data_IF_154536512324
#
_entry.id   IF_154536512324
#
_cell.length_a   1.000
_cell.length_b   1.000
_cell.length_c   1.000
_cell.angle_alpha   90.00
_cell.angle_beta   90.00
_cell.angle_gamma   90.00
#
_symmetry.space_group_name_H-M   'P 1'
#
loop_
_entity.id
_entity.type
_entity.pdbx_description
1 polymer ?
#
# COMPACT_ATOMS: atom_id res chain seq x y z
N UNK A 1 23.96 -31.92 19.27
CA UNK A 1 22.80 -30.82 19.98
C UNK A 1 23.32 -29.19 18.70
N UNK A 2 23.82 -29.08 18.01
CA UNK A 2 23.75 -28.52 17.70
C UNK A 2 22.81 -28.46 15.91
N UNK A 3 22.68 -29.43 15.37
CA UNK A 3 21.81 -29.57 14.34
C UNK A 3 20.34 -29.18 14.49
N UNK A 4 20.01 -29.51 15.57
CA UNK A 4 18.32 -29.15 15.61
C UNK A 4 18.35 -27.78 16.44
N UNK A 5 18.82 -27.03 16.90
CA UNK A 5 18.81 -25.33 16.74
C UNK A 5 19.34 -24.87 15.71
N UNK A 6 20.19 -25.27 14.70
CA UNK A 6 20.50 -25.39 13.04
C UNK A 6 18.85 -24.86 12.18
N UNK A 7 17.93 -26.11 12.06
CA UNK A 7 16.60 -26.52 11.32
C UNK A 7 15.49 -25.39 12.38
N UNK A 8 15.59 -25.52 13.45
CA UNK A 8 14.63 -24.43 13.77
C UNK A 8 14.72 -22.63 13.59
N UNK A 9 15.80 -22.63 13.23
CA UNK A 9 15.72 -21.19 12.36
C UNK A 9 15.70 -21.25 11.52
N UNK A 10 16.26 -22.22 10.39
CA UNK A 10 15.60 -22.67 8.90
C UNK A 10 13.89 -22.27 8.72
N UNK A 11 13.50 -23.61 9.93
CA UNK A 11 12.01 -23.58 9.57
C UNK A 11 11.34 -22.33 9.88
N UNK A 12 11.74 -21.69 10.76
CA UNK A 12 11.30 -20.57 10.97
C UNK A 12 11.34 -18.80 10.57
N UNK A 13 12.73 -18.88 10.00
CA UNK A 13 12.47 -17.60 8.98
C UNK A 13 12.25 -17.72 7.99
N UNK A 14 12.81 -19.37 6.57
CA UNK A 14 12.57 -19.34 5.45
C UNK A 14 10.82 -19.40 5.22
N UNK A 15 10.53 -20.36 5.94
CA UNK A 15 9.24 -20.76 6.21
C UNK A 15 8.01 -19.60 6.20
N UNK A 16 8.46 -18.42 6.67
CA UNK A 16 7.53 -17.69 6.94
C UNK A 16 7.93 -16.66 5.73
N UNK A 17 9.11 -16.30 5.00
CA UNK A 17 9.51 -15.16 4.40
C UNK A 17 9.19 -16.09 3.08
N UNK A 18 9.07 -16.95 2.54
CA UNK A 18 8.70 -17.63 1.58
C UNK A 18 6.90 -17.35 0.97
N UNK A 19 6.10 -17.70 1.82
CA UNK A 19 5.02 -16.94 1.87
C UNK A 19 4.58 -15.60 1.91
N UNK A 20 5.15 -15.43 2.68
CA UNK A 20 5.10 -13.67 2.56
C UNK A 20 5.42 -12.66 1.78
N UNK A 21 6.74 -13.77 0.99
CA UNK A 21 7.37 -12.91 -0.06
C UNK A 21 5.91 -12.83 -1.08
N UNK A 22 5.47 -13.98 -1.65
CA UNK A 22 4.39 -13.86 -2.90
C UNK A 22 3.28 -13.08 -2.36
N UNK A 23 2.98 -12.74 -1.24
CA UNK A 23 1.41 -11.64 -1.01
C UNK A 23 1.98 -10.62 -1.37
N UNK A 24 3.57 -9.99 -0.69
CA UNK A 24 3.82 -9.13 -0.94
C UNK A 24 4.27 -8.71 -1.96
N UNK A 25 4.92 -9.48 -3.21
CA UNK A 25 4.71 -9.21 -4.48
C UNK A 25 3.99 -8.96 -5.43
N UNK A 26 3.06 -9.98 -4.46
CA UNK A 26 1.46 -9.24 -5.56
C UNK A 26 0.72 -8.05 -5.59
N UNK A 27 0.55 -7.57 -4.06
CA UNK A 27 0.44 -6.70 -3.40
C UNK A 27 1.30 -5.32 -4.25
N UNK A 28 2.41 -5.49 -3.99
CA UNK A 28 3.23 -4.46 -4.57
C UNK A 28 3.28 -4.27 -6.47
N UNK A 29 3.02 -5.56 -6.65
CA UNK A 29 2.70 -5.46 -8.50
C UNK A 29 1.17 -4.43 -8.63
N UNK A 30 0.02 -5.13 -7.60
CA UNK A 30 -1.22 -4.34 -7.84
C UNK A 30 -0.95 -2.87 -7.61
N UNK A 31 -0.44 -2.55 -6.38
CA UNK A 31 -0.32 -1.02 -6.28
C UNK A 31 0.80 -0.55 -7.61
N UNK A 32 1.18 -0.85 -7.88
CA UNK A 32 2.57 -0.31 -9.28
C UNK A 32 1.78 -0.50 -10.38
N UNK A 33 1.22 -1.46 -10.90
CA UNK A 33 -0.22 -1.67 -12.19
C UNK A 33 -0.73 -0.27 -11.72
N UNK A 34 -1.78 -0.40 -10.47
CA UNK A 34 -2.56 0.58 -10.46
C UNK A 34 -1.88 2.18 -10.49
N UNK A 35 -0.95 2.36 -10.21
CA UNK A 35 -0.43 3.72 -9.94
C UNK A 35 0.25 4.08 -11.21
N UNK A 36 0.78 3.33 -11.92
CA UNK A 36 0.81 3.87 -13.44
C UNK A 36 -0.57 3.87 -14.38
N UNK A 37 -1.25 3.26 -13.91
CA UNK A 37 -2.78 3.52 -14.69
C UNK A 37 -3.52 4.89 -14.34
N UNK A 38 -3.04 4.88 -13.24
CA UNK A 38 -3.53 6.66 -12.62
C UNK A 38 -2.63 7.96 -13.23
N UNK A 39 -1.04 7.39 -13.34
CA UNK A 39 -0.77 8.73 -13.89
C UNK A 39 -0.47 8.85 -15.34
N UNK A 40 -1.65 7.80 -16.22
CA UNK A 40 -1.96 8.06 -17.34
C UNK A 40 -3.26 8.63 -17.28
N UNK A 41 -3.89 8.93 -16.26
CA UNK A 41 -5.39 9.87 -16.14
C UNK A 41 -5.32 10.76 -15.57
N UNK A 42 -4.27 11.24 -15.03
CA UNK A 42 -4.05 12.49 -14.37
C UNK A 42 -4.49 13.82 -15.27
N UNK A 43 -5.46 14.74 -15.16
CA UNK A 43 -5.75 15.71 -15.61
C UNK A 43 -4.84 16.91 -15.16
N UNK A 44 -5.11 18.11 -15.83
CA UNK A 44 -4.41 19.59 -15.21
C UNK A 44 -5.27 20.14 -14.03
N UNK A 45 -6.86 19.39 -14.03
CA UNK A 45 -6.74 19.50 -12.56
C UNK A 45 -6.66 18.34 -11.54
N UNK A 46 -6.54 17.40 -11.78
CA UNK A 46 -5.64 16.58 -10.26
C UNK A 46 -4.26 17.26 -9.38
N UNK A 47 -4.71 17.26 -8.36
CA UNK A 47 -4.20 18.10 -7.63
C UNK A 47 -2.58 17.43 -7.40
N UNK A 48 -1.23 18.29 -7.08
CA UNK A 48 0.02 18.28 -6.89
C UNK A 48 0.25 17.05 -5.76
N UNK A 49 -0.48 16.87 -4.85
CA UNK A 49 -0.18 16.22 -4.00
C UNK A 49 -0.39 14.86 -3.93
N UNK A 50 -1.76 14.67 -4.77
CA UNK A 50 -2.41 13.12 -5.55
C UNK A 50 -1.58 12.55 -6.31
N UNK A 51 -1.11 13.65 -7.31
CA UNK A 51 0.29 13.24 -7.97
C UNK A 51 1.46 12.20 -7.54
N UNK A 52 2.27 13.03 -6.52
CA UNK A 52 2.70 13.51 -6.04
C UNK A 52 3.00 11.68 -4.65
N UNK A 53 2.01 11.59 -4.42
CA UNK A 53 1.25 10.50 -3.74
C UNK A 53 1.29 9.23 -4.25
N UNK A 54 0.72 8.96 -5.80
CA UNK A 54 0.85 8.15 -6.92
C UNK A 54 2.28 7.71 -6.85
N UNK A 55 3.23 8.57 -8.04
CA UNK A 55 4.79 8.28 -8.04
C UNK A 55 5.22 8.03 -6.66
N UNK A 56 5.09 8.60 -5.50
CA UNK A 56 5.61 7.96 -4.27
C UNK A 56 5.07 6.31 -4.14
N UNK A 57 3.39 6.24 -3.93
CA UNK A 57 3.42 4.64 -4.35
C UNK A 57 4.38 3.63 -4.60
N UNK A 58 3.79 4.35 -6.28
CA UNK A 58 4.68 3.50 -7.23
C UNK A 58 6.18 3.20 -7.24
N UNK A 59 7.12 4.20 -6.77
CA UNK A 59 8.91 3.91 -6.49
C UNK A 59 9.06 3.34 -5.25
N UNK A 60 7.54 3.26 -4.15
CA UNK A 60 7.88 2.43 -2.70
C UNK A 60 7.42 1.06 -3.37
N UNK A 61 6.10 0.62 -3.80
CA UNK A 61 6.08 -0.26 -4.23
C UNK A 61 6.69 -1.29 -4.82
N UNK A 62 8.05 -0.30 -5.94
CA UNK A 62 8.60 -1.13 -6.82
C UNK A 62 10.06 -1.32 -5.77
N UNK A 63 10.38 -0.70 -5.11
CA UNK A 63 11.83 -0.92 -4.23
C UNK A 63 11.41 -1.99 -3.27
N UNK A 64 10.23 -2.00 -2.25
CA UNK A 64 9.71 -3.02 -1.57
C UNK A 64 9.78 -4.33 -2.29
N UNK A 65 9.74 -4.78 -3.21
CA UNK A 65 9.16 -5.97 -3.87
C UNK A 65 10.75 -6.21 -4.66
N UNK A 66 11.44 -5.71 -4.82
CA UNK A 66 12.85 -5.66 -5.29
C UNK A 66 13.86 -5.87 -4.01
N UNK A 67 13.50 -5.33 -2.93
CA UNK A 67 14.53 -5.50 -1.27
C UNK A 67 14.17 -6.84 -1.21
N UNK A 68 12.88 -7.12 -1.22
CA UNK A 68 12.62 -8.46 -0.74
C UNK A 68 12.60 -9.77 -1.51
N UNK A 69 12.55 -9.35 -2.89
CA UNK A 69 13.27 -10.28 -3.45
C UNK A 69 14.77 -10.25 -3.37
N UNK A 70 15.43 -9.06 -3.16
CA UNK A 70 16.87 -9.47 -2.60
C UNK A 70 17.39 -10.09 -1.46
N UNK A 71 16.35 -10.04 -0.20
CA UNK A 71 16.74 -10.41 0.93
C UNK A 71 16.31 -12.34 0.71
N UNK A 72 15.05 -12.79 -0.27
CA UNK A 72 14.75 -13.92 -0.28
C UNK A 72 15.87 -14.65 -0.82
N UNK A 73 16.73 -13.75 -2.59
CA UNK A 73 18.25 -14.32 -3.05
C UNK A 73 19.49 -14.36 -1.81
N UNK A 74 19.40 -13.49 -1.12
CA UNK A 74 20.50 -13.79 0.08
C UNK A 74 20.15 -15.00 1.56
N UNK A 75 19.25 -15.05 1.02
CA UNK A 75 18.53 -16.18 2.58
C UNK A 75 18.86 -17.23 1.46
N UNK A 76 17.95 -18.08 0.81
CA UNK A 76 17.54 -18.95 0.41
C UNK A 76 18.35 -19.22 -1.14
N UNK A 77 19.11 -18.68 -1.58
CA UNK A 77 20.52 -18.75 -2.82
C UNK A 77 21.84 -18.21 -2.13
N UNK A 78 22.26 -17.74 -1.70
CA UNK A 78 23.50 -17.40 -0.86
C UNK A 78 23.97 -17.76 -0.14
N UNK A 79 22.86 -18.36 0.38
CA UNK A 79 22.91 -18.42 2.24
C UNK A 79 22.63 -20.32 2.49
N UNK A 80 22.44 -20.45 1.12
CA UNK A 80 21.95 -21.57 1.21
C UNK A 80 22.70 -23.09 1.42
N UNK A 81 22.47 -23.85 2.84
CA UNK A 81 23.03 -24.13 3.47
C UNK A 81 24.13 -24.33 4.84
N UNK A 82 24.33 -22.36 4.90
CA UNK A 82 25.06 -21.69 5.77
C UNK A 82 24.06 -21.52 6.97
N UNK A 83 23.66 -22.42 7.86
CA UNK A 83 22.98 -21.81 9.00
C UNK A 83 23.48 -20.83 10.24
N UNK A 84 24.95 -20.62 9.76
CA UNK A 84 25.46 -19.68 10.70
C UNK A 84 24.43 -17.89 10.13
N UNK A 85 25.37 -18.12 8.76
CA UNK A 85 24.81 -17.10 7.84
C UNK A 85 23.39 -16.14 8.19
N UNK A 86 22.46 -17.44 8.15
CA UNK A 86 21.14 -17.26 8.23
C UNK A 86 20.57 -16.66 9.55
N UNK A 87 21.57 -16.68 10.20
CA UNK A 87 21.22 -16.05 11.78
C UNK A 87 21.52 -14.52 11.80
N UNK A 88 21.99 -13.80 10.81
CA UNK A 88 22.80 -12.15 10.95
C UNK A 88 21.95 -11.63 9.97
N UNK A 89 21.48 -10.41 10.06
CA UNK A 89 21.00 -9.60 8.86
C UNK A 89 21.57 -8.72 8.30
N UNK A 90 21.12 -9.38 6.70
CA UNK A 90 21.59 -8.81 5.60
C UNK A 90 21.50 -6.96 5.48
N UNK A 91 22.00 -6.14 4.87
CA UNK A 91 22.24 -4.82 4.77
C UNK A 91 20.65 -4.46 3.98
N UNK A 92 20.55 -5.16 3.30
CA UNK A 92 18.61 -5.16 2.16
C UNK A 92 17.94 -5.46 3.20
N UNK A 93 17.79 -6.53 3.97
CA UNK A 93 16.46 -6.33 4.98
C UNK A 93 16.48 -5.25 5.74
N UNK A 94 17.71 -4.51 6.23
CA UNK A 94 17.05 -3.09 6.84
C UNK A 94 16.83 -1.85 5.86
N UNK A 95 17.32 -1.94 5.11
CA UNK A 95 16.66 -0.76 4.07
C UNK A 95 15.80 -1.53 3.45
N UNK A 96 14.93 -2.83 3.27
CA UNK A 96 13.72 -3.21 3.16
C UNK A 96 12.39 -2.57 4.11
N UNK A 97 13.04 -2.78 5.36
CA UNK A 97 12.27 -2.72 6.80
C UNK A 97 12.18 -0.98 6.58
N UNK A 98 13.19 0.05 6.78
CA UNK A 98 13.00 1.29 6.67
C UNK A 98 12.10 1.88 5.56
N UNK A 99 11.86 1.39 4.27
CA UNK A 99 10.96 0.96 2.91
C UNK A 99 9.53 1.17 3.45
N UNK A 100 9.67 -0.22 3.92
CA UNK A 100 8.09 -0.68 4.75
C UNK A 100 7.68 0.58 5.53
N UNK A 101 8.15 0.94 6.57
CA UNK A 101 7.62 2.20 7.66
C UNK A 101 7.61 3.68 7.05
N UNK A 102 8.77 3.95 6.11
CA UNK A 102 8.28 5.01 5.09
C UNK A 102 6.77 4.99 4.40
N UNK A 103 6.84 3.82 3.97
CA UNK A 103 5.53 3.81 3.20
C UNK A 103 4.38 3.61 3.83
N UNK A 104 4.13 2.76 5.27
CA UNK A 104 3.37 2.56 6.16
C UNK A 104 2.97 4.30 6.64
N UNK A 105 4.15 4.85 6.87
CA UNK A 105 3.92 6.47 7.48
C UNK A 105 3.01 7.21 6.20
N UNK A 106 3.65 7.16 4.83
CA UNK A 106 3.45 8.14 4.19
C UNK A 106 1.19 7.24 3.88
N UNK A 107 1.04 6.38 4.19
CA UNK A 107 -0.68 5.78 4.27
C UNK A 107 -1.52 6.25 5.15
N UNK A 108 -0.85 6.12 6.27
CA UNK A 108 -1.35 7.09 7.80
C UNK A 108 -1.25 8.28 6.99
N UNK A 109 -0.76 9.10 6.54
CA UNK A 109 -1.17 10.61 6.43
C UNK A 109 -1.90 10.93 5.52
N UNK A 110 -1.85 9.92 4.52
CA UNK A 110 -2.94 10.18 3.51
C UNK A 110 -4.65 9.99 4.46
N UNK A 111 -4.42 8.54 5.13
CA UNK A 111 -6.05 8.68 5.80
C UNK A 111 -6.22 9.79 7.08
N UNK A 112 -4.83 10.60 6.98
CA UNK A 112 -5.31 11.61 8.57
C UNK A 112 -6.32 12.77 7.33
N UNK A 113 -5.12 12.81 6.36
CA UNK A 113 -5.48 14.23 5.44
C UNK A 113 -6.93 13.61 5.00
N UNK A 114 -7.50 12.38 4.35
CA UNK A 114 -8.72 12.18 4.25
C UNK A 114 -10.15 12.24 5.22
N UNK A 115 -9.89 12.20 6.21
CA UNK A 115 -10.51 12.24 7.24
C UNK A 115 -10.63 14.07 7.77
N UNK A 116 -9.73 14.52 7.88
CA UNK A 116 -9.60 16.02 7.84
C UNK A 116 -10.08 16.81 6.73
N UNK A 117 -10.44 16.40 5.73
CA UNK A 117 -10.51 17.02 4.62
C UNK A 117 -12.72 16.78 4.49
N UNK A 118 -12.79 15.75 5.12
CA UNK A 118 -14.06 15.26 5.65
C UNK A 118 -15.38 16.10 5.91
N UNK A 119 -16.58 15.86 5.60
CA UNK A 119 -17.69 16.78 6.28
C UNK A 119 -17.89 16.44 7.94
N UNK A 120 -17.48 15.41 7.76
CA UNK A 120 -17.07 15.37 9.53
C UNK A 120 -16.27 16.02 10.31
N UNK A 121 -14.64 15.59 9.68
CA UNK A 121 -13.84 16.37 9.99
C UNK A 121 -13.69 18.02 9.70
N UNK A 122 -14.64 18.67 9.44
CA UNK A 122 -14.69 20.10 9.59
C UNK A 122 -16.01 20.32 10.41
N UNK A 123 -16.80 19.50 10.94
CA UNK A 123 -17.98 20.09 11.86
C UNK A 123 -17.34 20.84 13.29
N UNK A 124 -18.02 22.12 13.91
CA UNK A 124 -17.87 22.65 14.98
C UNK A 124 -18.28 22.13 16.25
N UNK A 125 -18.19 21.11 16.54
CA UNK A 125 -18.59 19.93 17.59
C UNK A 125 -17.38 18.99 17.48
N UNK A 126 -17.07 18.60 16.57
CA UNK A 126 -15.28 18.22 16.03
C UNK A 126 -14.28 18.88 15.54
N UNK A 127 -14.53 20.61 15.97
CA UNK A 127 -13.59 21.44 16.04
C UNK A 127 -12.83 20.40 17.50
N UNK A 128 -12.01 19.47 17.18
CA UNK A 128 -11.24 18.80 18.32
C UNK A 128 -9.38 19.41 17.82
N UNK A 129 -9.08 21.37 18.18
CA UNK A 129 -7.85 21.14 18.20
C UNK A 129 -7.19 20.21 19.29
N UNK A 130 -7.67 19.71 20.33
CA UNK A 130 -6.82 18.43 21.14
C UNK A 130 -6.49 17.27 20.45
N UNK A 131 -7.81 16.93 19.33
CA UNK A 131 -7.46 15.30 18.82
C UNK A 131 -6.54 15.86 17.53
N UNK A 132 -6.52 17.01 16.95
CA UNK A 132 -6.15 17.05 15.80
C UNK A 132 -4.50 17.55 16.41
N UNK A 133 -4.27 18.09 17.55
CA UNK A 133 -3.11 18.14 18.71
C UNK A 133 -2.19 17.26 18.58
N UNK A 134 -3.02 16.10 19.17
CA UNK A 134 -3.28 14.69 19.88
C UNK A 134 -2.45 13.53 18.03
N UNK A 135 -2.88 13.90 17.52
CA UNK A 135 -3.03 13.15 15.79
C UNK A 135 -1.67 13.38 15.70
N UNK A 136 -1.15 14.91 15.53
CA UNK A 136 -0.38 15.22 15.15
C UNK A 136 1.51 15.73 15.55
N UNK A 137 1.11 15.25 16.86
CA UNK A 137 2.06 15.20 18.11
C UNK A 137 2.37 13.92 18.05
N UNK A 138 1.52 12.68 18.08
CA UNK A 138 1.65 11.60 17.91
C UNK A 138 2.39 11.07 16.86
N UNK A 139 2.11 11.36 15.59
CA UNK A 139 2.55 11.89 14.26
C UNK A 139 4.27 12.10 14.58
N UNK A 140 4.47 13.25 14.80
CA UNK A 140 5.29 13.82 15.37
C UNK A 140 6.54 12.96 16.26
N UNK A 141 5.96 12.22 17.38
CA UNK A 141 6.22 11.56 18.14
C UNK A 141 7.32 10.36 17.37
N UNK A 142 5.71 9.23 16.92
CA UNK A 142 6.47 8.39 15.60
C UNK A 142 7.32 8.78 14.95
N UNK A 143 7.68 10.04 14.24
CA UNK A 143 8.66 10.49 13.54
C UNK A 143 10.03 10.52 14.31
N UNK A 144 10.22 10.79 15.38
CA UNK A 144 11.16 11.77 15.99
C UNK A 144 11.79 10.01 16.66
N UNK A 145 11.02 8.91 17.29
CA UNK A 145 11.42 7.67 17.60
C UNK A 145 11.74 7.07 16.29
N UNK A 146 11.21 6.75 15.32
CA UNK A 146 11.44 6.22 13.56
C UNK A 146 12.42 7.37 13.44
N UNK A 147 13.09 7.84 13.59
CA UNK A 147 14.60 8.63 13.48
C UNK A 147 15.23 8.14 13.48
N UNK A 148 15.42 8.16 15.52
CA UNK A 148 16.48 7.82 16.39
C UNK A 148 16.42 6.18 16.09
N UNK A 149 15.62 5.48 15.72
CA UNK A 149 15.71 3.92 15.47
C UNK A 149 16.12 3.54 14.32
N UNK A 150 16.21 4.23 13.10
CA UNK A 150 16.95 4.29 11.77
C UNK A 150 18.21 3.99 11.69
N UNK A 151 18.81 5.26 12.88
CA UNK A 151 20.11 5.11 13.32
C UNK A 151 20.78 4.25 14.06
N UNK A 152 19.84 3.19 15.19
CA UNK A 152 20.28 2.32 16.00
C UNK A 152 20.02 0.51 15.24
N UNK A 153 19.36 1.01 14.13
CA UNK A 153 18.86 -0.26 13.12
C UNK A 153 20.32 -0.23 12.47
N UNK A 154 21.00 0.30 12.22
CA UNK A 154 22.22 0.22 11.48
C UNK A 154 23.15 -0.43 12.46
N UNK A 155 23.18 -0.34 13.42
CA UNK A 155 24.23 -1.51 14.39
C UNK A 155 23.70 -2.52 15.03
N UNK A 156 22.79 -3.03 14.50
CA UNK A 156 22.23 -4.10 14.94
C UNK A 156 22.74 -5.38 14.37
N UNK A 157 23.32 -6.56 14.65
CA UNK A 157 24.08 -7.62 13.41
C UNK A 157 23.59 -9.01 13.82
N UNK A 158 22.25 -9.51 14.20
CA UNK A 158 21.61 -10.45 14.41
C UNK A 158 20.59 -10.49 14.42
N UNK A 159 19.23 -11.62 13.87
CA UNK A 159 17.85 -11.22 13.92
C UNK A 159 17.63 -11.47 15.60
N UNK A 160 18.02 -12.23 16.21
CA UNK A 160 17.71 -12.19 17.90
C UNK A 160 18.02 -11.05 18.07
N UNK A 161 18.56 -10.18 17.62
CA UNK A 161 19.12 -8.34 18.66
C UNK A 161 17.86 -7.21 17.87
N UNK A 162 17.56 -7.89 16.87
CA UNK A 162 16.34 -7.12 15.89
C UNK A 162 15.13 -7.45 16.34
N UNK A 163 14.78 -9.46 16.73
CA UNK A 163 13.76 -8.90 17.75
C UNK A 163 13.54 -8.38 19.50
N UNK A 164 14.57 -8.50 19.93
CA UNK A 164 14.40 -7.79 20.94
C UNK A 164 13.90 -6.46 20.79
N UNK A 165 14.48 -5.22 19.79
CA UNK A 165 14.42 -4.45 19.56
C UNK A 165 12.38 -4.64 19.15
N UNK A 166 11.91 -5.80 18.73
CA UNK A 166 10.39 -5.87 18.49
C UNK A 166 9.81 -5.58 19.96
N UNK A 167 10.33 -6.17 20.78
CA UNK A 167 9.59 -5.63 22.45
C UNK A 167 8.99 -4.33 22.36
N UNK A 168 10.03 -3.57 21.57
CA UNK A 168 9.62 -1.99 21.78
C UNK A 168 9.21 -1.63 20.00
N UNK A 169 8.61 -2.11 19.45
CA UNK A 169 7.99 -1.91 18.28
C UNK A 169 6.42 -2.26 18.42
N UNK A 170 6.16 -3.54 19.73
CA UNK A 170 5.29 -3.79 19.86
C UNK A 170 4.10 -2.27 20.56
N UNK A 171 5.11 -1.48 21.42
CA UNK A 171 4.45 -0.18 21.63
C UNK A 171 3.95 0.79 20.75
N UNK A 172 5.32 0.70 19.44
CA UNK A 172 4.59 1.62 18.88
C UNK A 172 3.70 0.74 17.33
N UNK A 173 3.60 -0.17 17.26
CA UNK A 173 2.73 -0.52 16.52
C UNK A 173 1.16 -0.98 17.26
N UNK A 174 0.91 -0.89 18.92
CA UNK A 174 -0.27 -0.53 19.68
C UNK A 174 -0.94 0.79 19.58
N UNK A 175 0.29 1.87 19.60
CA UNK A 175 0.23 3.00 18.85
C UNK A 175 -0.20 3.41 17.77
N UNK A 176 0.05 2.49 16.78
CA UNK A 176 -0.24 2.50 15.04
C UNK A 176 -1.64 1.95 14.78
N UNK A 177 -1.73 0.78 15.47
CA UNK A 177 -3.24 0.21 16.06
C UNK A 177 -4.22 1.24 15.84
N UNK A 178 -4.23 1.62 17.63
CA UNK A 178 -4.93 2.71 17.76
C UNK A 178 -5.75 3.21 17.23
N UNK A 179 -4.24 4.39 16.03
CA UNK A 179 -4.71 5.62 15.46
C UNK A 179 -5.58 5.56 14.22
N UNK A 180 -5.17 3.57 13.83
CA UNK A 180 -6.02 3.19 12.57
C UNK A 180 -7.17 2.88 12.96
N UNK A 181 -7.59 2.24 13.96
CA UNK A 181 -8.77 2.09 14.65
C UNK A 181 -9.57 3.22 14.57
N UNK A 182 -9.43 4.44 15.39
CA UNK A 182 -9.65 5.79 15.61
C UNK A 182 -10.17 6.50 13.73
N UNK A 183 -9.11 6.33 12.99
CA UNK A 183 -8.95 6.42 11.67
C UNK A 183 -10.10 6.03 11.07
N UNK A 184 -10.33 4.59 10.92
CA UNK A 184 -10.94 3.65 10.40
C UNK A 184 -12.48 4.10 10.77
N UNK A 185 -12.90 4.18 12.00
CA UNK A 185 -14.49 4.60 13.04
C UNK A 185 -14.83 5.91 12.20
N UNK A 186 -13.70 7.10 12.32
CA UNK A 186 -14.20 8.60 11.98
C UNK A 186 -14.63 8.44 10.49
N UNK A 187 -13.58 7.67 9.66
CA UNK A 187 -14.13 7.95 8.05
C UNK A 187 -15.56 7.00 7.80
N UNK A 188 -15.20 5.44 8.71
CA UNK A 188 -16.78 5.10 8.18
C UNK A 188 -18.04 5.56 8.64
N UNK A 189 -18.22 6.54 9.79
CA UNK A 189 -18.63 7.37 10.34
C UNK A 189 -19.48 8.64 9.28
N UNK A 190 -18.10 9.43 8.71
CA UNK A 190 -18.45 10.18 7.53
C UNK A 190 -18.86 9.00 6.11
N UNK A 191 -18.61 8.24 6.08
CA UNK A 191 -19.17 7.37 4.74
C UNK A 191 -20.70 7.00 5.15
N UNK A 192 -21.02 6.53 6.58
CA UNK A 192 -22.51 6.76 6.62
C UNK A 192 -23.42 7.97 6.33
N UNK A 193 -22.92 8.63 6.83
CA UNK A 193 -23.62 10.23 6.93
C UNK A 193 -23.42 10.88 5.51
N UNK A 194 -23.27 9.99 4.24
CA UNK A 194 -22.61 10.99 2.87
C UNK A 194 -23.93 9.71 2.27
N UNK A 195 -24.30 9.87 1.05
CA UNK A 195 -24.73 9.22 -0.06
C UNK A 195 -23.92 8.11 -0.30
N UNK A 196 -22.75 8.21 -0.41
CA UNK A 196 -21.97 7.17 -1.26
C UNK A 196 -21.80 5.35 -0.91
N UNK A 197 -22.53 5.32 0.69
CA UNK A 197 -23.10 3.59 0.91
C UNK A 197 -24.76 3.41 0.05
N UNK A 198 -25.38 4.60 -0.04
CA UNK A 198 -26.45 4.60 -0.74
C UNK A 198 -26.35 4.38 -2.24
N UNK A 199 -25.06 5.01 -3.01
CA UNK A 199 -25.26 5.05 -4.34
C UNK A 199 -24.40 3.30 -4.29
N UNK A 200 -23.54 2.84 -3.78
CA UNK A 200 -22.96 1.60 -4.02
C UNK A 200 -24.43 0.34 -3.74
N UNK A 201 -25.17 0.38 -2.65
CA UNK A 201 -26.02 -0.37 -2.95
C UNK A 201 -27.30 0.01 -3.94
N UNK A 202 -27.38 0.69 -4.56
CA UNK A 202 -28.46 1.24 -5.63
C UNK A 202 -27.42 0.15 -6.97
N UNK A 203 -26.53 0.14 -6.94
CA UNK A 203 -25.79 -1.32 -7.88
C UNK A 203 -25.80 -2.56 -7.71
N UNK A 204 -27.13 -3.20 -6.62
CA UNK A 204 -27.07 -4.60 -6.14
C UNK A 204 -27.49 -5.44 -6.95
N UNK A 205 -28.12 -4.66 -8.69
CA UNK A 205 -28.16 -5.93 -9.54
C UNK A 205 -27.07 -6.57 -10.20
N UNK A 206 -25.79 -6.05 -9.98
CA UNK A 206 -24.56 -6.33 -10.55
C UNK A 206 -23.84 -6.86 -9.48
N UNK A 207 -23.70 -7.80 -9.05
CA UNK A 207 -22.71 -8.13 -7.78
C UNK A 207 -20.91 -7.72 -8.13
N UNK A 208 -20.39 -7.90 -9.09
CA UNK A 208 -19.31 -7.38 -9.85
C UNK A 208 -18.95 -5.96 -9.34
N UNK A 209 -20.17 -5.16 -9.49
CA UNK A 209 -19.72 -3.60 -9.60
C UNK A 209 -20.39 -3.08 -8.49
N UNK A 210 -21.30 -4.20 -7.33
CA UNK A 210 -21.36 -3.75 -6.10
C UNK A 210 -20.09 -4.33 -5.07
N UNK A 211 -19.38 -5.56 -5.16
CA UNK A 211 -18.57 -5.75 -5.15
C UNK A 211 -17.09 -4.33 -4.69
N UNK A 212 -16.85 -4.11 -5.91
CA UNK A 212 -15.83 -3.01 -6.63
C UNK A 212 -16.24 -1.97 -5.78
N UNK A 213 -17.66 -1.59 -5.78
CA UNK A 213 -17.80 -0.38 -4.84
C UNK A 213 -17.98 -0.52 -3.36
N UNK A 214 -17.71 -1.46 -3.08
CA UNK A 214 -17.56 -1.89 -1.57
C UNK A 214 -16.10 -1.90 -0.97
N UNK A 215 -15.49 -2.66 -1.85
CA UNK A 215 -14.17 -2.25 -1.82
C UNK A 215 -13.32 -0.92 -1.80
N UNK A 216 -14.26 -0.08 -2.80
CA UNK A 216 -13.52 0.92 -2.63
C UNK A 216 -13.95 1.62 -1.32
N UNK A 217 -15.17 1.55 -1.08
CA UNK A 217 -15.62 2.11 0.57
C UNK A 217 -14.87 1.51 1.63
N UNK A 218 -13.99 0.57 1.38
CA UNK A 218 -13.42 -0.12 2.64
C UNK A 218 -11.99 0.60 2.54
N UNK A 219 -11.49 0.68 0.89
CA UNK A 219 -10.14 1.84 1.03
C UNK A 219 -9.93 2.64 1.13
N UNK A 220 -11.14 3.35 1.09
CA UNK A 220 -11.23 4.76 1.59
C UNK A 220 -10.97 5.07 3.13
N UNK A 221 -11.12 3.98 3.94
CA UNK A 221 -10.57 3.72 5.07
C UNK A 221 -9.27 2.64 5.36
N UNK A 222 -9.02 2.84 6.88
CA UNK A 222 -7.92 2.46 6.95
C UNK A 222 -7.66 0.61 7.60
N UNK A 223 -8.91 0.47 7.32
CA UNK A 223 -9.55 -0.94 7.95
C UNK A 223 -8.57 -2.25 7.37
N UNK A 224 -8.23 -2.38 5.98
CA UNK A 224 -7.13 -3.09 5.50
C UNK A 224 -5.50 -3.23 6.54
N UNK A 225 -5.25 -2.08 6.56
CA UNK A 225 -3.86 -1.85 7.59
C UNK A 225 -3.81 -1.91 8.88
N UNK A 226 -5.30 -1.66 9.59
CA UNK A 226 -5.93 -1.95 10.94
C UNK A 226 -5.82 -3.50 11.38
N UNK A 227 -6.61 -4.31 11.04
CA UNK A 227 -6.48 -5.63 10.34
C UNK A 227 -4.68 -6.62 10.31
N UNK A 228 -4.32 -5.76 9.63
CA UNK A 228 -3.10 -6.71 9.44
C UNK A 228 -1.90 -6.15 10.94
N UNK A 229 -2.30 -4.79 11.20
CA UNK A 229 -1.64 -4.47 12.13
C UNK A 229 -2.65 -5.14 13.57
N UNK A 230 -3.17 -5.47 13.54
CA UNK A 230 -4.24 -6.34 14.66
C UNK A 230 -3.23 -8.06 14.80
N UNK A 231 -3.69 -8.21 13.89
CA UNK A 231 -2.90 -9.77 13.57
C UNK A 231 -1.66 -9.47 14.02
N UNK A 232 -0.51 -8.66 13.64
CA UNK A 232 1.09 -8.24 13.74
C UNK A 232 1.10 -8.67 15.77
N UNK A 233 0.13 -7.38 16.31
CA UNK A 233 0.15 -7.61 17.78
C UNK A 233 -0.74 -8.58 18.70
N UNK A 234 -1.33 -9.23 17.78
CA UNK A 234 -1.83 -10.60 18.46
C UNK A 234 -0.96 -11.94 18.19
N UNK A 235 0.08 -11.73 17.42
CA UNK A 235 1.02 -12.89 17.60
C UNK A 235 1.54 -13.11 18.37
N UNK A 236 1.98 -13.72 19.46
CA UNK A 236 2.76 -14.01 20.69
C UNK A 236 3.26 -14.05 20.57
N UNK A 237 4.37 -13.91 20.04
CA UNK A 237 6.22 -14.43 20.31
C UNK A 237 6.24 -14.43 21.57
N UNK A 238 6.57 -15.88 22.01
CA UNK A 238 6.67 -16.17 23.27
C UNK A 238 8.09 -16.52 22.99
N UNK A 239 8.61 -17.46 21.70
CA UNK A 239 9.91 -17.47 21.54
C UNK A 239 10.45 -17.12 20.19
N UNK A 240 11.33 -16.57 19.75
CA UNK A 240 11.73 -16.62 18.40
C UNK A 240 11.01 -16.02 17.58
N UNK A 241 11.92 -14.97 16.51
CA UNK A 241 11.77 -14.71 15.31
C UNK A 241 11.20 -15.62 14.38
N UNK A 242 9.65 -15.13 13.95
CA UNK A 242 9.55 -16.19 12.76
C UNK A 242 9.65 -15.13 11.65
N UNK A 243 9.85 -15.34 10.22
CA UNK A 243 9.71 -14.69 9.47
C UNK A 243 8.44 -14.27 8.86
N UNK A 244 7.57 -15.02 9.25
CA UNK A 244 6.09 -14.67 9.23
C UNK A 244 5.52 -12.90 9.29
N UNK A 245 6.59 -12.55 10.76
CA UNK A 245 5.90 -11.78 11.89
C UNK A 245 6.57 -10.50 10.76
N UNK A 246 7.98 -10.54 10.05
CA UNK A 246 8.78 -9.68 9.25
C UNK A 246 7.45 -9.80 7.89
N UNK A 247 7.48 -10.64 7.12
CA UNK A 247 6.27 -10.70 5.93
C UNK A 247 5.13 -10.14 5.90
N UNK A 248 3.88 -10.25 7.48
CA UNK A 248 2.98 -9.50 7.62
C UNK A 248 3.50 -8.32 7.78
N UNK A 249 4.63 -7.97 8.07
CA UNK A 249 4.70 -6.21 8.65
C UNK A 249 5.06 -5.76 6.78
N UNK A 250 5.90 -6.36 6.46
CA UNK A 250 5.98 -6.01 4.69
C UNK A 250 4.96 -5.88 4.06
N UNK A 251 4.09 -6.72 4.38
CA UNK A 251 2.60 -7.12 3.44
C UNK A 251 1.67 -5.92 4.16
N UNK A 252 1.45 -5.32 5.23
CA UNK A 252 0.67 -4.25 6.07
C UNK A 252 1.35 -2.93 5.12
N UNK A 253 2.61 -2.84 5.04
CA UNK A 253 3.44 -1.65 4.47
C UNK A 253 2.59 -1.51 2.91
N UNK A 254 2.44 -2.26 2.26
CA UNK A 254 1.91 -2.63 0.83
C UNK A 254 0.38 -1.95 0.83
N UNK A 255 -0.29 -2.32 1.84
CA UNK A 255 -1.23 -2.43 2.02
C UNK A 255 -2.20 -0.77 2.40
N UNK A 256 -0.72 -0.08 3.20
CA UNK A 256 -1.01 0.91 3.73
C UNK A 256 -0.94 2.41 2.53
N UNK A 257 -0.54 1.38 1.24
CA UNK A 257 -0.21 2.46 -0.20
C UNK A 257 -1.56 1.74 -0.62
N UNK A 258 -2.01 0.62 -0.93
CA UNK A 258 -2.71 0.13 -1.66
C UNK A 258 -4.41 0.77 -1.65
N UNK A 259 -4.62 1.00 0.00
CA UNK A 259 -6.01 1.53 -0.11
C UNK A 259 -6.30 3.17 -0.23
N UNK A 260 -4.72 4.06 -0.59
CA UNK A 260 -5.02 5.18 -1.02
C UNK A 260 -4.79 5.16 -2.56
N UNK A 261 -4.04 4.56 -3.17
CA UNK A 261 -3.99 4.43 -3.99
C UNK A 261 -5.81 4.28 -5.02
N UNK A 262 -5.96 2.70 -4.42
CA UNK A 262 -7.72 2.69 -4.69
C UNK A 262 -8.51 3.19 -4.61
N UNK A 263 -8.63 3.98 -3.53
CA UNK A 263 -9.37 5.74 -3.07
C UNK A 263 -9.47 6.61 -4.31
N UNK A 264 -8.12 6.87 -4.37
CA UNK A 264 -7.85 7.90 -6.05
C UNK A 264 -8.30 7.57 -7.19
N UNK A 265 -7.62 6.51 -7.45
CA UNK A 265 -8.81 5.63 -8.66
C UNK A 265 -9.97 5.34 -8.66
N UNK A 266 -10.61 5.29 -7.72
CA UNK A 266 -12.31 5.41 -7.27
C UNK A 266 -12.64 7.03 -7.52
N UNK A 267 -11.71 7.50 -6.71
CA UNK A 267 -12.18 9.45 -7.11
C UNK A 267 -12.01 9.73 -8.89
N UNK A 268 -11.37 9.29 -9.39
CA UNK A 268 -10.92 9.74 -10.74
C UNK A 268 -11.92 9.18 -12.02
N UNK A 269 -12.78 8.06 -10.83
CA UNK A 269 -13.38 7.24 -12.28
C UNK A 269 -14.63 7.62 -12.15
N UNK A 270 -15.07 8.11 -11.28
CA UNK A 270 -16.26 9.53 -11.00
C UNK A 270 -15.82 10.38 -11.85
N UNK A 271 -14.76 11.34 -11.97
CA UNK A 271 -15.15 11.84 -12.73
C UNK A 271 -15.01 12.08 -14.27
N UNK A 272 -14.92 11.02 -14.47
CA UNK A 272 -14.81 10.60 -16.25
C UNK A 272 -16.38 10.52 -16.22
N UNK A 273 -17.35 10.09 -15.51
CA UNK A 273 -18.56 9.40 -15.87
C UNK A 273 -19.13 10.97 -15.97
N UNK A 274 -18.90 11.94 -16.62
CA UNK A 274 -19.49 13.04 -17.05
C UNK A 274 -20.19 12.67 -19.16
N UNK A 275 -21.29 12.18 -18.75
CA UNK A 275 -22.02 11.86 -20.06
C UNK A 275 -21.61 11.46 -21.25
N UNK A 276 -21.33 10.01 -21.07
CA UNK A 276 -21.80 9.19 -22.79
C UNK A 276 -23.32 9.30 -22.61
N UNK A 277 -23.88 10.62 -22.88
CA UNK A 277 -25.32 10.90 -23.71
C UNK A 277 -25.25 11.19 -25.20
N UNK A 278 -25.43 10.65 -25.93
CA UNK A 278 -25.88 10.75 -27.24
C UNK A 278 -25.35 9.84 -28.28
N UNK A 279 -25.59 8.79 -28.93
CA UNK A 279 -25.80 8.60 -29.88
C UNK A 279 -25.91 9.59 -31.10
N UNK A 280 -24.65 9.78 -31.84
CA UNK A 280 -24.53 10.37 -32.86
C UNK A 280 -24.51 9.43 -34.30
N UNK A 281 -26.17 10.17 -34.53
CA UNK A 281 -26.52 9.05 -36.01
C UNK A 281 -25.46 8.89 -37.42
N UNK A 282 -24.80 7.57 -37.80
CA UNK A 282 -24.20 7.81 -38.86
C UNK A 282 -24.83 8.88 -39.89
N UNK A 283 -24.08 9.96 -40.84
CA UNK A 283 -24.59 10.81 -41.39
C UNK A 283 -23.45 11.49 -42.37
N UNK A 284 -23.37 11.23 -43.33
CA UNK A 284 -21.59 11.38 -44.28
C UNK A 284 -21.64 12.84 -44.61
N UNK A 285 -20.17 12.93 -44.95
CA UNK A 285 -19.82 14.06 -45.78
C UNK A 285 -19.37 15.54 -45.10
N UNK A 286 -17.71 15.69 -45.07
CA UNK A 286 -17.26 17.00 -45.57
C UNK A 286 -17.04 18.70 -44.29
N UNK A 287 -15.79 18.74 -43.69
CA UNK A 287 -14.92 19.66 -43.88
C UNK A 287 -14.78 19.78 -42.24
N UNK A 288 -12.94 20.03 -42.39
CA UNK A 288 -11.85 20.09 -41.32
C UNK A 288 -12.59 21.91 -40.26
N UNK A 289 -12.54 21.25 -39.41
CA UNK A 289 -11.56 22.03 -38.88
C UNK A 289 -11.48 21.92 -36.79
N UNK A 290 -10.00 21.41 -36.73
CA UNK A 290 -9.61 22.05 -34.98
C UNK A 290 -10.45 21.04 -33.36
N UNK A 291 -9.98 19.79 -33.79
CA UNK A 291 -9.66 18.93 -32.35
C UNK A 291 -8.34 18.98 -31.89
N UNK A 292 -8.16 19.78 -30.59
CA UNK A 292 -6.58 19.92 -30.00
C UNK A 292 -6.93 19.67 -29.05
N UNK A 293 -7.16 18.57 -28.50
CA UNK A 293 -7.55 17.91 -27.14
C UNK A 293 -6.81 16.92 -26.69
N UNK A 294 -6.91 15.93 -26.94
CA UNK A 294 -6.48 14.48 -26.71
C UNK A 294 -5.62 13.85 -27.78
N UNK A 295 -4.70 13.75 -26.88
CA UNK A 295 -3.12 12.78 -27.21
C UNK A 295 -3.45 11.33 -26.66
N UNK A 296 -4.13 11.14 -27.60
CA UNK A 296 -4.75 9.02 -27.93
C UNK A 296 -3.22 8.64 -28.09
N UNK A 297 -2.22 8.14 -27.61
CA UNK A 297 -1.13 7.18 -27.93
C UNK A 297 -1.77 5.83 -28.59
N UNK A 298 -1.64 5.97 -29.79
CA UNK A 298 -2.14 4.85 -30.97
C UNK A 298 -0.65 3.79 -30.63
N UNK A 299 -1.08 2.38 -29.51
CA UNK A 299 -0.39 1.05 -30.05
C UNK A 299 -0.72 1.27 -31.15
N UNK A 300 0.53 1.37 -32.35
CA UNK A 300 0.58 0.67 -33.73
C UNK A 300 0.99 -0.74 -33.35
N UNK A 301 -0.17 -1.82 -33.62
CA UNK A 301 -0.07 -2.72 -33.92
C UNK A 301 0.93 -3.28 -35.03
N UNK A 302 2.49 -3.94 -35.10
CA UNK A 302 3.12 -4.01 -35.37
C UNK A 302 2.46 -5.54 -36.59
N UNK A 303 1.47 -5.24 -37.51
CA UNK A 303 1.29 -6.40 -38.46
C UNK A 303 2.55 -7.43 -38.99
N UNK A 304 2.65 -8.61 -38.71
CA UNK A 304 3.39 -9.33 -38.96
C UNK A 304 3.54 -9.43 -40.34
N UNK A 305 4.26 -8.82 -41.31
CA UNK A 305 4.22 -8.69 -42.55
C UNK A 305 4.28 -10.47 -43.09
N UNK A 306 3.62 -10.98 -43.42
CA UNK A 306 3.80 -12.32 -44.56
C UNK A 306 4.61 -11.47 -45.74
N UNK A 307 6.05 -12.36 -45.83
CA UNK A 307 6.52 -12.05 -47.46
C UNK A 307 5.96 -13.34 -47.83
N UNK A 308 4.56 -12.92 -48.86
CA UNK A 308 4.35 -13.57 -50.36
C UNK A 308 5.94 -13.03 -50.78
N UNK A 309 6.36 -14.55 -51.08
CA UNK A 309 7.53 -14.80 -52.17
C UNK A 309 6.98 -14.01 -53.70
N UNK A 310 7.51 -13.39 -54.54
CA UNK A 310 7.66 -14.09 -55.86
C UNK A 310 9.62 -13.83 -56.51
N UNK A 311 10.03 -14.76 -55.65
CA UNK A 311 11.11 -15.37 -57.03
C UNK A 311 11.89 -16.81 -56.90
#
# INVERSE_FOLDING_TARGET
MATIASNGALHSILGGLQPGGTCLSWMAGLVACEALRLTQRFTKNTSWFTRFFVYFALAMSVTLAGLFASVLYHYCVESYGNYEALRHITRVLRFHFVCSRVATFAGFLFYTQSVWGSKTGKMKICKIPIVQLILVMVNMCLYALFTLRIIRLFSLATFEDFADTWLFERSGQSVQLGCGVVLTFVKAYDLSRSDDISKVLAMKNDPFRCAWGVLCLLCQTAIFPTVFDTISVCQNQKHGISGASYSILSVSAELHLFGPIMAISAALDDDDTIVCGTPCPVGRSDRDDGDAGKRHITFQSLDKRVSDNPF
#
